data_IF_035472611426
#
_entry.id   IF_035472611426
#
_cell.length_a   1.000
_cell.length_b   1.000
_cell.length_c   1.000
_cell.angle_alpha   90.00
_cell.angle_beta   90.00
_cell.angle_gamma   90.00
#
_symmetry.space_group_name_H-M   'P 1'
#
loop_
_entity.id
_entity.type
_entity.pdbx_description
1 polymer ?
#
# COMPACT_ATOMS: atom_id res chain seq x y z
N UNK A 1 11.17 -14.33 57.48
CA UNK A 1 11.62 -13.89 56.04
C UNK A 1 11.66 -15.34 55.11
N UNK A 2 10.45 -16.50 55.01
CA UNK A 2 10.24 -17.38 54.11
C UNK A 2 9.11 -17.51 52.85
N UNK A 3 8.39 -16.52 53.84
CA UNK A 3 6.36 -16.74 52.95
C UNK A 3 6.40 -15.18 52.14
N UNK A 4 7.32 -14.73 52.18
CA UNK A 4 7.34 -13.33 51.32
C UNK A 4 7.88 -13.90 49.72
N UNK A 5 8.60 -14.91 49.96
CA UNK A 5 9.36 -15.21 48.82
C UNK A 5 8.34 -16.10 47.80
N UNK A 6 7.83 -16.97 48.32
CA UNK A 6 7.41 -17.92 47.69
C UNK A 6 5.98 -16.75 46.65
N UNK A 7 5.04 -16.24 47.61
CA UNK A 7 4.17 -15.15 47.44
C UNK A 7 4.76 -14.19 45.63
N UNK A 8 5.54 -14.43 45.75
CA UNK A 8 6.35 -13.40 44.43
C UNK A 8 6.91 -14.48 43.46
N UNK A 9 7.41 -15.55 43.90
CA UNK A 9 7.16 -16.78 42.62
C UNK A 9 6.29 -17.15 42.26
N UNK A 10 4.94 -16.41 42.25
CA UNK A 10 3.86 -17.08 42.12
C UNK A 10 3.33 -15.56 41.39
N UNK A 11 3.91 -14.71 41.81
CA UNK A 11 2.84 -13.66 40.66
C UNK A 11 4.01 -13.22 39.61
N UNK A 12 5.02 -13.77 39.54
CA UNK A 12 5.94 -13.49 38.40
C UNK A 12 6.52 -14.28 37.11
N UNK A 13 5.61 -15.84 37.45
CA UNK A 13 5.08 -16.87 36.65
C UNK A 13 4.54 -16.58 35.26
N UNK A 14 5.05 -16.06 34.13
CA UNK A 14 4.31 -16.26 32.90
C UNK A 14 3.93 -17.38 32.84
N UNK A 15 2.41 -17.74 32.61
CA UNK A 15 1.50 -18.83 32.51
C UNK A 15 2.25 -19.38 31.10
N UNK A 16 2.35 -20.71 31.16
CA UNK A 16 3.19 -22.15 30.18
C UNK A 16 2.22 -21.55 29.22
N UNK A 17 0.91 -21.32 29.16
CA UNK A 17 0.27 -21.26 27.54
C UNK A 17 0.72 -19.83 27.40
N UNK A 18 0.98 -18.94 27.81
CA UNK A 18 1.05 -17.57 27.82
C UNK A 18 2.60 -17.24 26.87
N UNK A 19 3.48 -18.21 27.66
CA UNK A 19 5.17 -18.89 27.16
C UNK A 19 5.15 -19.26 26.05
N UNK A 20 4.37 -20.12 25.53
CA UNK A 20 3.76 -20.51 24.15
C UNK A 20 3.11 -20.06 23.44
N UNK A 21 1.93 -19.31 23.70
CA UNK A 21 1.51 -18.22 22.88
C UNK A 21 2.76 -17.11 22.19
N UNK A 22 3.12 -16.73 23.54
CA UNK A 22 4.34 -15.50 22.74
C UNK A 22 5.22 -15.92 22.07
N UNK A 23 6.23 -16.90 21.89
CA UNK A 23 7.09 -17.58 21.60
C UNK A 23 6.76 -18.29 19.59
N UNK A 24 5.28 -18.67 19.74
CA UNK A 24 4.51 -19.10 18.69
C UNK A 24 4.76 -17.56 17.36
N UNK A 25 3.60 -17.05 18.35
CA UNK A 25 3.17 -15.82 17.74
C UNK A 25 4.13 -14.75 17.63
N UNK A 26 4.99 -14.63 18.30
CA UNK A 26 6.30 -13.70 17.83
C UNK A 26 7.02 -14.25 16.92
N UNK A 27 7.48 -15.24 16.32
CA UNK A 27 8.05 -15.80 15.68
C UNK A 27 7.28 -15.35 14.45
N UNK A 28 5.91 -15.48 14.46
CA UNK A 28 4.93 -15.53 13.24
C UNK A 28 4.79 -14.13 12.83
N UNK A 29 4.96 -12.92 14.07
CA UNK A 29 4.74 -11.54 13.97
C UNK A 29 5.95 -11.28 13.65
N UNK A 30 7.05 -11.75 13.36
CA UNK A 30 8.30 -11.80 12.92
C UNK A 30 8.79 -11.85 11.22
N UNK A 31 8.05 -12.97 11.25
CA UNK A 31 8.04 -13.49 10.01
C UNK A 31 6.93 -12.57 8.32
N UNK A 32 5.95 -12.32 9.88
CA UNK A 32 4.96 -11.00 9.07
C UNK A 32 6.03 -9.97 8.49
N UNK A 33 6.52 -9.17 9.74
CA UNK A 33 6.91 -8.02 9.17
C UNK A 33 7.96 -8.09 8.26
N UNK A 34 8.96 -8.90 8.33
CA UNK A 34 9.52 -9.33 7.20
C UNK A 34 9.04 -9.48 5.73
N UNK A 35 7.96 -10.08 5.92
CA UNK A 35 6.98 -10.12 4.91
C UNK A 35 6.38 -9.13 4.06
N UNK A 36 6.36 -8.75 5.16
CA UNK A 36 5.84 -6.96 4.48
C UNK A 36 6.75 -5.83 3.73
N UNK A 37 8.26 -6.34 4.12
CA UNK A 37 9.18 -5.28 3.25
C UNK A 37 9.92 -5.74 2.01
N UNK A 38 9.29 -7.66 1.94
CA UNK A 38 10.30 -8.61 1.21
C UNK A 38 8.76 -8.83 -0.27
N UNK A 39 7.75 -8.55 0.10
CA UNK A 39 6.83 -9.23 -1.02
C UNK A 39 6.98 -8.30 -2.13
N UNK A 40 6.92 -8.90 -3.04
CA UNK A 40 7.35 -8.40 -4.96
C UNK A 40 5.78 -7.86 -4.97
N UNK A 41 4.52 -8.31 -4.60
CA UNK A 41 3.52 -7.54 -4.99
C UNK A 41 2.74 -6.61 -3.74
N UNK A 42 2.31 -5.58 -3.48
CA UNK A 42 1.76 -4.44 -2.90
C UNK A 42 0.35 -5.46 -1.88
N UNK A 43 -0.21 -6.32 -2.83
CA UNK A 43 -1.68 -7.05 -2.01
C UNK A 43 -0.88 -7.83 -0.65
N UNK A 44 0.11 -8.70 -1.00
CA UNK A 44 0.68 -10.01 -0.37
C UNK A 44 1.89 -8.93 1.03
N UNK A 45 2.27 -7.92 0.58
CA UNK A 45 2.91 -6.78 1.42
C UNK A 45 1.61 -6.60 2.57
N UNK A 46 0.67 -5.92 1.93
CA UNK A 46 -0.41 -5.72 2.90
C UNK A 46 -1.02 -6.74 3.94
N UNK A 47 -1.35 -8.19 3.22
CA UNK A 47 -1.62 -9.22 3.97
C UNK A 47 -0.80 -9.38 5.34
N UNK A 48 0.57 -9.22 4.71
CA UNK A 48 1.59 -9.48 5.61
C UNK A 48 0.98 -8.08 7.26
N UNK A 49 0.84 -7.28 6.81
CA UNK A 49 1.04 -5.80 7.70
C UNK A 49 -0.19 -6.48 8.58
N UNK A 50 -1.31 -7.06 8.07
CA UNK A 50 -2.65 -7.48 8.46
C UNK A 50 -2.55 -8.25 9.64
N UNK A 51 -2.28 -9.59 9.27
CA UNK A 51 -1.38 -10.69 10.03
C UNK A 51 -0.70 -10.11 11.54
N UNK A 52 0.16 -9.33 11.23
CA UNK A 52 1.06 -8.51 12.08
C UNK A 52 0.00 -7.72 13.34
N UNK A 53 -0.64 -6.83 12.28
CA UNK A 53 -1.28 -6.24 13.26
C UNK A 53 -2.16 -6.97 14.16
N UNK A 54 -2.82 -8.26 13.81
CA UNK A 54 -3.52 -8.84 14.44
C UNK A 54 -3.09 -9.56 15.42
N UNK A 55 -2.05 -10.15 15.18
CA UNK A 55 -0.94 -11.25 16.52
C UNK A 55 -0.98 -9.83 17.74
N UNK A 56 -0.29 -8.24 17.21
CA UNK A 56 0.12 -7.54 18.39
C UNK A 56 -1.41 -7.41 18.84
N UNK A 57 -2.54 -7.47 18.65
CA UNK A 57 -3.74 -7.27 19.27
C UNK A 57 -3.83 -8.44 20.47
N UNK A 58 -3.43 -9.67 19.24
CA UNK A 58 -2.94 -10.85 20.77
C UNK A 58 -2.23 -10.50 21.62
N UNK A 59 -1.41 -10.11 21.38
CA UNK A 59 -0.48 -9.68 22.72
C UNK A 59 -0.64 -8.76 23.63
N UNK A 60 -1.61 -8.17 23.33
CA UNK A 60 -2.09 -7.04 24.09
C UNK A 60 -3.40 -7.67 25.16
N UNK A 61 -3.96 -8.43 24.47
CA UNK A 61 -4.57 -9.61 25.16
C UNK A 61 -4.01 -10.41 26.41
N UNK A 62 -3.43 -11.04 25.75
CA UNK A 62 -1.99 -11.36 27.26
C UNK A 62 -1.78 -11.34 27.74
N UNK A 63 -1.28 -9.24 27.98
CA UNK A 63 -0.45 -8.48 28.34
C UNK A 63 -1.59 -8.17 29.15
N UNK A 64 -2.89 -8.36 29.83
CA UNK A 64 -4.22 -7.79 30.20
C UNK A 64 -4.53 -6.29 29.85
N UNK A 65 -4.12 -6.07 28.62
CA UNK A 65 -4.70 -4.49 27.47
C UNK A 65 -5.55 -5.12 27.06
N UNK A 66 -6.88 -5.21 27.58
CA UNK A 66 -8.00 -5.01 26.83
C UNK A 66 -8.81 -4.23 26.05
N UNK A 67 -8.56 -2.63 26.64
CA UNK A 67 -8.69 -1.88 25.86
C UNK A 67 -7.86 -1.13 24.64
N UNK A 68 -6.53 -1.23 25.07
CA UNK A 68 -5.84 -1.62 24.04
C UNK A 68 -6.26 -2.44 22.75
N UNK A 69 -5.92 -3.85 23.20
CA UNK A 69 -6.44 -5.10 22.00
C UNK A 69 -7.41 -4.62 21.10
N UNK A 70 -8.74 -4.32 21.84
CA UNK A 70 -9.77 -3.75 21.02
C UNK A 70 -9.48 -2.90 20.33
N UNK A 71 -8.63 -1.67 20.69
CA UNK A 71 -8.79 -0.55 19.58
C UNK A 71 -7.68 -0.72 18.64
N UNK A 72 -6.99 -1.84 18.62
CA UNK A 72 -6.02 -2.45 17.86
C UNK A 72 -6.54 -3.13 16.83
N UNK A 73 -7.52 -3.75 17.15
CA UNK A 73 -8.66 -4.34 16.34
C UNK A 73 -8.92 -3.82 15.02
N UNK A 74 -9.87 -2.63 15.68
CA UNK A 74 -10.90 -1.68 15.19
C UNK A 74 -10.42 -0.50 14.50
N UNK A 75 -9.03 0.06 14.81
CA UNK A 75 -8.46 1.19 14.33
C UNK A 75 -7.36 0.47 13.50
N UNK A 76 -6.59 0.02 14.13
CA UNK A 76 -5.56 0.06 13.24
C UNK A 76 -5.34 -1.55 12.42
N UNK A 77 -6.06 -2.73 12.37
CA UNK A 77 -6.59 -3.92 12.21
C UNK A 77 -8.05 -3.35 10.89
N UNK A 78 -8.82 -2.65 11.60
CA UNK A 78 -9.83 -2.46 10.63
C UNK A 78 -10.16 -1.38 9.76
N UNK A 79 -9.85 -0.52 10.37
CA UNK A 79 -9.94 1.05 9.65
C UNK A 79 -8.63 1.41 8.75
N UNK A 80 -7.62 1.36 9.15
CA UNK A 80 -6.54 1.76 8.44
C UNK A 80 -5.92 0.63 7.68
N UNK A 81 -6.00 -0.15 7.88
CA UNK A 81 -5.88 -1.61 6.80
C UNK A 81 -6.37 -1.38 5.83
N UNK A 82 -8.10 -1.28 6.41
CA UNK A 82 -8.76 -1.59 5.03
C UNK A 82 -8.71 -0.60 4.18
N UNK A 83 -8.11 0.64 4.73
CA UNK A 83 -8.63 2.09 3.62
C UNK A 83 -6.94 1.36 3.03
N UNK A 84 -5.68 1.04 3.54
CA UNK A 84 -4.78 1.07 2.76
C UNK A 84 -4.69 0.02 1.79
N UNK A 85 -5.63 -0.88 2.16
CA UNK A 85 -5.99 -2.24 1.23
C UNK A 85 -6.46 -1.61 -0.07
N UNK A 86 -7.75 -1.10 -0.29
CA UNK A 86 -8.19 -0.30 -0.82
C UNK A 86 -7.43 0.70 -1.82
N UNK A 87 -7.02 1.32 -1.11
CA UNK A 87 -5.75 2.35 -1.85
C UNK A 87 -5.03 1.91 -2.81
N UNK A 88 -4.32 0.84 -2.21
CA UNK A 88 -3.26 -0.10 -3.06
C UNK A 88 -3.77 -0.91 -4.23
N UNK A 89 -5.03 -1.07 -4.20
CA UNK A 89 -5.70 -1.73 -5.03
C UNK A 89 -6.07 -1.14 -6.31
N UNK A 90 -6.66 0.51 -6.06
CA UNK A 90 -6.88 1.37 -6.44
C UNK A 90 -5.83 1.79 -7.32
N UNK A 91 -4.80 1.95 -7.08
CA UNK A 91 -3.67 2.37 -7.89
C UNK A 91 -3.15 1.26 -8.69
N UNK A 92 -3.41 0.22 -8.83
CA UNK A 92 -3.27 -1.00 -9.73
C UNK A 92 -1.50 -1.28 -10.07
N UNK A 93 -1.01 -1.67 -8.93
CA UNK A 93 0.63 -1.60 -8.46
C UNK A 93 1.22 -2.72 -9.70
N UNK A 94 1.21 -2.72 -11.34
CA UNK A 94 1.95 -3.74 -12.07
C UNK A 94 3.02 -1.88 -12.46
N UNK A 95 3.97 -2.70 -11.84
CA UNK A 95 5.39 -2.48 -12.78
C UNK A 95 6.11 -3.22 -11.98
N UNK A 96 7.10 -4.20 -12.94
CA UNK A 96 8.05 -4.58 -12.50
C UNK A 96 9.19 -3.34 -12.48
N UNK A 97 8.83 -2.72 -11.36
CA UNK A 97 10.86 -1.54 -11.63
C UNK A 97 11.79 -2.26 -11.29
N UNK A 98 12.36 -2.07 -12.29
CA UNK A 98 13.49 -3.08 -12.65
C UNK A 98 14.64 -2.52 -11.31
N UNK A 99 15.05 -3.67 -11.24
CA UNK A 99 16.22 -3.32 -9.63
C UNK A 99 17.37 -3.40 -10.16
N UNK A 100 17.17 -1.76 -10.92
CA UNK A 100 19.03 -1.30 -11.31
C UNK A 100 18.91 -0.21 -9.85
N UNK A 101 19.54 -0.52 -9.55
CA UNK A 101 20.13 0.26 -7.98
C UNK A 101 20.93 1.70 -9.03
N UNK A 102 20.33 2.32 -8.88
CA UNK A 102 20.87 3.70 -9.16
C UNK A 102 22.34 3.88 -8.09
N UNK A 103 22.62 3.47 -7.11
CA UNK A 103 23.56 3.67 -6.36
C UNK A 103 24.19 2.09 -5.95
N UNK A 104 25.27 1.65 -6.38
CA UNK A 104 25.86 0.46 -6.26
C UNK A 104 26.72 0.28 -4.82
N UNK A 105 25.88 -0.68 -3.86
CA UNK A 105 26.04 -0.50 -2.62
C UNK A 105 25.11 -0.17 -1.44
N UNK A 106 24.01 0.45 -2.40
CA UNK A 106 22.54 0.82 -1.25
C UNK A 106 22.20 -0.11 -0.52
N UNK A 107 21.80 -1.56 -1.25
CA UNK A 107 20.83 -2.12 -0.48
C UNK A 107 21.88 -3.03 0.72
N UNK A 108 23.30 -3.33 0.44
CA UNK A 108 24.50 -3.53 1.21
C UNK A 108 24.70 -2.84 2.23
N UNK A 109 24.69 -1.43 2.43
CA UNK A 109 24.54 -0.59 3.40
C UNK A 109 23.71 -0.27 4.32
N UNK A 110 22.02 -0.74 3.29
CA UNK A 110 21.17 -0.77 4.07
C UNK A 110 20.42 -1.62 5.15
N UNK A 111 21.09 -2.84 4.52
CA UNK A 111 21.20 -4.35 5.44
C UNK A 111 22.10 -4.36 6.37
N UNK A 112 23.45 -3.81 6.39
CA UNK A 112 24.10 -3.72 7.45
C UNK A 112 23.65 -2.40 8.34
N UNK A 113 22.72 -1.30 8.05
CA UNK A 113 22.65 -0.51 8.57
C UNK A 113 21.27 -0.71 9.75
N UNK A 114 20.56 -1.72 8.87
CA UNK A 114 18.90 -2.35 9.79
C UNK A 114 19.57 -3.33 10.75
N UNK A 115 20.52 -4.38 10.21
CA UNK A 115 20.79 -5.23 11.27
C UNK A 115 21.68 -4.89 12.14
N UNK A 116 22.73 -3.53 12.09
CA UNK A 116 23.41 -3.28 13.10
C UNK A 116 22.60 -2.34 14.52
N UNK A 117 21.70 -1.52 13.63
CA UNK A 117 20.15 -1.05 14.62
C UNK A 117 19.77 -1.92 15.28
N UNK A 118 19.16 -3.06 14.50
CA UNK A 118 18.70 -3.90 15.66
C UNK A 118 19.04 -4.89 16.53
N UNK A 119 20.61 -5.27 16.60
CA UNK A 119 21.85 -5.42 17.30
C UNK A 119 21.22 -4.82 18.66
N UNK A 120 21.87 -3.44 18.23
CA UNK A 120 22.59 -2.42 18.98
C UNK A 120 21.22 -2.21 19.84
N UNK A 121 19.78 -1.83 19.33
CA UNK A 121 18.64 -2.53 20.26
C UNK A 121 18.45 -3.33 21.25
N UNK A 122 18.53 -4.56 20.75
CA UNK A 122 18.44 -5.89 21.55
C UNK A 122 19.90 -5.65 22.56
N UNK A 123 20.81 -5.24 22.34
CA UNK A 123 21.90 -5.49 23.00
C UNK A 123 21.65 -4.36 24.62
N UNK A 124 20.96 -2.87 23.93
CA UNK A 124 20.67 -1.89 24.55
C UNK A 124 19.53 -2.23 25.46
N UNK A 125 18.64 -2.91 25.28
CA UNK A 125 17.48 -3.68 26.26
C UNK A 125 17.71 -4.69 27.20
N UNK A 126 18.81 -5.33 26.55
CA UNK A 126 19.13 -6.65 27.35
C UNK A 126 20.29 -6.48 28.27
N UNK A 127 21.09 -5.30 27.81
CA UNK A 127 21.99 -4.38 29.11
C UNK A 127 21.53 -3.56 29.64
N UNK A 128 19.85 -2.98 29.70
CA UNK A 128 19.58 -2.20 30.87
C UNK A 128 18.95 -3.26 31.22
N UNK A 129 18.35 -4.25 31.18
CA UNK A 129 17.00 -5.50 31.80
C UNK A 129 18.20 -6.18 32.34
N UNK A 130 19.08 -6.40 32.45
CA UNK A 130 19.97 -7.02 33.42
C UNK A 130 20.88 -6.25 34.46
N UNK A 131 20.99 -4.65 33.88
CA UNK A 131 21.78 -3.87 34.93
C UNK A 131 20.31 -3.87 35.94
N UNK A 132 19.82 -3.30 35.72
CA UNK A 132 17.99 -3.31 36.23
C UNK A 132 17.86 -4.59 37.25
N UNK A 133 18.13 -5.81 36.98
CA UNK A 133 17.60 -6.93 37.76
C UNK A 133 19.38 -6.97 38.66
N UNK A 134 20.42 -6.89 38.56
CA UNK A 134 21.45 -6.64 39.16
C UNK A 134 21.63 -5.40 40.18
N UNK A 135 20.90 -4.15 40.16
CA UNK A 135 20.59 -2.91 40.93
C UNK A 135 19.35 -3.57 42.20
N UNK A 136 18.73 -4.60 42.00
CA UNK A 136 17.79 -5.16 42.79
C UNK A 136 16.39 -4.44 42.89
N UNK A 137 15.94 -3.44 41.92
CA UNK A 137 14.80 -2.53 42.07
C UNK A 137 13.92 -3.44 42.16
N UNK A 138 12.84 -3.33 42.90
CA UNK A 138 11.35 -4.35 43.10
C UNK A 138 10.96 -3.98 41.49
N UNK A 139 10.63 -5.35 40.97
CA UNK A 139 9.60 -5.13 39.63
C UNK A 139 8.57 -4.21 40.62
N UNK A 140 8.00 -2.80 39.85
CA UNK A 140 6.87 -2.70 40.55
C UNK A 140 5.48 -3.24 40.47
N UNK A 141 5.82 -4.01 42.50
CA UNK A 141 4.56 -4.38 42.65
C UNK A 141 3.52 -3.72 43.16
N UNK A 142 2.37 -3.44 42.01
CA UNK A 142 1.18 -3.20 42.54
C UNK A 142 0.29 -3.87 42.98
N UNK A 143 0.97 -3.80 44.49
CA UNK A 143 0.15 -4.54 45.54
C UNK A 143 -1.30 -3.78 45.76
N UNK A 144 -2.01 -2.94 45.34
CA UNK A 144 -2.96 -2.36 45.34
C UNK A 144 -3.88 -2.31 44.13
N UNK A 145 -3.40 -2.82 42.94
CA UNK A 145 -3.73 -2.65 41.65
C UNK A 145 -4.75 -3.89 41.13
N UNK A 146 -5.21 -4.76 42.12
CA UNK A 146 -6.53 -5.87 41.52
C UNK A 146 -7.71 -5.15 41.22
N UNK A 147 -7.98 -4.05 41.55
CA UNK A 147 -8.75 -3.52 40.87
C UNK A 147 -9.08 -2.36 40.11
N UNK A 148 -7.99 -2.54 39.59
CA UNK A 148 -7.65 -1.58 38.67
C UNK A 148 -8.09 -2.18 37.02
N UNK A 149 -7.85 -3.48 37.16
CA UNK A 149 -7.61 -4.35 36.14
C UNK A 149 -8.87 -4.19 35.90
N UNK A 150 -10.13 -4.04 36.09
CA UNK A 150 -11.49 -4.29 35.84
C UNK A 150 -11.77 -2.59 35.20
N UNK A 151 -10.61 -1.89 35.53
CA UNK A 151 -10.87 0.19 35.54
C UNK A 151 -10.23 0.38 34.52
N UNK A 152 -9.30 -0.74 33.49
CA UNK A 152 -8.33 0.17 32.52
C UNK A 152 -8.95 1.33 31.38
N UNK A 153 -10.27 1.52 31.14
CA UNK A 153 -11.00 2.30 30.25
C UNK A 153 -10.90 3.92 31.52
N UNK A 154 -11.58 3.48 32.68
CA UNK A 154 -11.83 4.67 33.28
C UNK A 154 -10.78 5.23 33.77
N UNK A 155 -9.67 4.36 34.10
CA UNK A 155 -8.31 5.05 34.50
C UNK A 155 -7.21 5.58 33.55
N UNK A 156 -7.55 5.77 32.23
CA UNK A 156 -7.44 5.88 31.14
C UNK A 156 -8.08 7.06 30.82
N UNK A 157 -8.71 7.13 30.75
CA UNK A 157 -10.23 7.93 30.85
C UNK A 157 -9.88 9.84 31.62
N UNK A 158 -9.52 9.13 33.05
CA UNK A 158 -8.70 10.43 34.01
C UNK A 158 -7.47 10.91 34.01
N UNK A 159 -6.87 10.37 33.89
CA UNK A 159 -5.13 10.15 32.49
C UNK A 159 -5.15 10.89 31.11
N UNK A 160 -6.41 11.12 30.23
CA UNK A 160 -6.49 11.57 29.25
C UNK A 160 -7.22 13.01 29.78
N UNK A 161 -8.22 12.96 30.42
CA UNK A 161 -8.63 14.37 30.50
C UNK A 161 -8.31 14.99 31.98
N UNK A 162 -7.27 14.75 32.23
CA UNK A 162 -6.76 15.51 33.65
C UNK A 162 -5.04 15.82 33.26
N UNK A 163 -4.01 14.98 32.71
CA UNK A 163 -3.03 15.29 33.04
C UNK A 163 -2.69 15.41 31.32
N UNK A 164 -3.44 14.33 30.14
CA UNK A 164 -3.11 14.48 28.70
C UNK A 164 -4.09 15.07 28.56
N UNK A 165 -4.76 16.05 29.29
CA UNK A 165 -5.60 17.15 28.39
C UNK A 165 -5.29 18.09 26.98
N UNK A 166 -3.62 18.06 27.26
CA UNK A 166 -3.59 19.33 26.01
C UNK A 166 -2.87 17.87 24.94
N UNK A 167 -2.41 16.78 25.05
CA UNK A 167 -2.53 15.81 24.02
C UNK A 167 -3.73 15.70 23.17
N UNK A 168 -4.64 14.90 23.90
CA UNK A 168 -6.12 14.89 23.89
C UNK A 168 -6.76 15.93 22.40
N UNK A 169 -6.20 17.37 23.10
CA UNK A 169 -6.89 18.83 22.70
C UNK A 169 -6.14 18.43 20.92
N UNK A 170 -5.02 18.55 21.18
CA UNK A 170 -4.15 18.71 20.08
C UNK A 170 -3.96 17.21 18.99
N UNK A 171 -4.40 15.77 19.44
CA UNK A 171 -5.26 14.84 18.56
C UNK A 171 -6.86 14.93 17.87
N UNK A 172 -7.57 15.84 18.77
CA UNK A 172 -8.67 16.10 18.48
C UNK A 172 -8.72 17.05 17.16
N UNK A 173 -8.04 18.28 17.02
CA UNK A 173 -7.25 19.11 16.05
C UNK A 173 -6.80 18.14 15.27
N UNK A 174 -6.12 17.30 15.22
CA UNK A 174 -5.33 16.64 13.99
C UNK A 174 -6.18 15.73 13.10
N UNK A 175 -6.89 15.48 14.36
CA UNK A 175 -8.45 14.17 13.27
C UNK A 175 -9.19 15.40 12.17
N UNK A 176 -9.48 16.56 12.93
CA UNK A 176 -10.13 17.16 12.47
C UNK A 176 -9.65 17.97 10.69
N UNK A 177 -8.22 18.18 10.92
CA UNK A 177 -7.13 18.85 10.33
C UNK A 177 -7.33 17.47 8.97
N UNK A 178 -7.13 16.44 9.61
CA UNK A 178 -6.91 15.15 8.60
C UNK A 178 -8.13 14.73 7.70
N UNK A 179 -9.42 15.07 8.33
CA UNK A 179 -10.84 15.23 7.46
C UNK A 179 -10.77 15.96 6.59
N UNK A 180 -10.34 17.35 7.08
CA UNK A 180 -10.27 18.45 6.14
C UNK A 180 -9.40 18.48 4.86
N UNK A 181 -8.26 17.72 5.02
CA UNK A 181 -7.07 17.66 4.13
C UNK A 181 -7.10 16.40 3.63
N UNK A 182 -8.14 14.98 3.83
CA UNK A 182 -8.86 14.75 3.13
C UNK A 182 -9.47 14.80 2.05
N UNK A 183 -10.89 15.30 2.43
CA UNK A 183 -11.59 16.08 1.93
C UNK A 183 -11.03 16.96 0.52
N UNK A 184 -10.24 18.14 1.35
CA UNK A 184 -9.79 19.42 -0.01
C UNK A 184 -8.61 18.50 -1.03
N UNK A 185 -7.45 17.50 -0.21
CA UNK A 185 -7.19 16.70 -1.73
C UNK A 185 -7.82 15.60 -2.36
N UNK A 186 -8.59 15.04 -2.02
CA UNK A 186 -9.69 13.93 -3.14
C UNK A 186 -11.08 14.49 -3.75
N UNK A 187 -11.09 15.78 -3.61
CA UNK A 187 -11.81 16.95 -4.16
C UNK A 187 -11.59 17.42 -5.69
N UNK A 188 -11.42 16.50 -6.62
CA UNK A 188 -11.40 17.26 -8.17
C UNK A 188 -12.03 18.03 -8.42
N UNK A 189 -11.79 19.64 -8.23
CA UNK A 189 -12.34 20.44 -9.15
C UNK A 189 -12.30 20.32 -10.57
N UNK A 190 -13.00 20.52 -11.17
CA UNK A 190 -13.26 20.16 -12.80
C UNK A 190 -13.12 22.22 -13.15
N UNK A 191 -11.85 22.31 -13.24
CA UNK A 191 -11.52 23.53 -13.86
C UNK A 191 -11.81 24.12 -15.34
N UNK A 192 -12.60 23.32 -16.23
CA UNK A 192 -13.09 23.00 -17.33
C UNK A 192 -14.38 23.03 -17.02
N UNK A 193 -15.81 23.03 -17.27
CA UNK A 193 -17.00 22.48 -17.74
C UNK A 193 -17.09 21.67 -18.32
N UNK A 194 -17.54 20.37 -18.44
CA UNK A 194 -17.71 19.84 -19.31
C UNK A 194 -18.43 19.65 -20.65
N UNK A 195 -17.98 20.72 -21.69
CA UNK A 195 -18.19 20.71 -22.77
C UNK A 195 -19.47 20.11 -23.70
N UNK A 196 -20.96 20.78 -23.58
CA UNK A 196 -21.99 20.23 -23.74
C UNK A 196 -21.87 19.23 -25.58
N UNK A 197 -22.47 17.97 -25.52
CA UNK A 197 -22.35 18.08 -27.10
C UNK A 197 -22.74 18.74 -28.04
N UNK A 198 -23.57 19.84 -27.59
CA UNK A 198 -23.76 21.00 -28.81
C UNK A 198 -22.27 21.81 -28.99
N UNK A 199 -21.65 22.03 -27.72
CA UNK A 199 -20.43 23.36 -27.88
C UNK A 199 -19.25 22.14 -28.61
N UNK A 200 -19.45 20.64 -28.23
CA UNK A 200 -18.31 20.41 -28.81
C UNK A 200 -18.44 20.44 -30.63
N UNK A 201 -19.99 20.19 -31.12
CA UNK A 201 -20.29 19.80 -32.27
C UNK A 201 -19.38 21.47 -32.85
N UNK A 202 -20.23 22.57 -32.59
CA UNK A 202 -19.97 23.79 -32.95
C UNK A 202 -18.22 23.93 -32.86
N UNK A 203 -17.37 23.73 -31.56
CA UNK A 203 -15.89 23.67 -32.04
C UNK A 203 -15.48 22.61 -33.15
N UNK A 204 -16.20 21.25 -33.57
CA UNK A 204 -14.94 20.51 -34.73
C UNK A 204 -16.18 21.73 -35.78
N UNK A 205 -17.16 22.56 -35.69
CA UNK A 205 -16.85 22.82 -37.00
C UNK A 205 -16.53 24.47 -37.02
N UNK A 206 -16.25 25.17 -35.76
CA UNK A 206 -15.44 26.14 -35.67
C UNK A 206 -14.13 26.08 -36.28
N UNK A 207 -13.07 25.12 -35.49
CA UNK A 207 -11.57 25.20 -35.69
C UNK A 207 -11.34 24.74 -37.56
N UNK A 208 -12.07 24.44 -38.08
CA UNK A 208 -11.96 24.24 -39.57
C UNK A 208 -11.39 22.33 -39.62
N UNK A 209 -11.16 21.94 -38.40
CA UNK A 209 -10.77 20.58 -38.20
C UNK A 209 -12.01 19.56 -38.96
N UNK A 210 -12.01 18.55 -39.53
CA UNK A 210 -12.94 17.51 -39.98
C UNK A 210 -14.32 17.63 -39.13
N UNK A 211 -15.17 17.91 -39.15
CA UNK A 211 -16.73 17.74 -38.46
C UNK A 211 -17.16 16.54 -38.20
N UNK A 212 -16.86 15.30 -39.24
CA UNK A 212 -17.47 14.12 -39.07
C UNK A 212 -16.44 13.10 -38.69
N UNK A 213 -16.95 12.31 -37.14
CA UNK A 213 -15.83 11.49 -37.16
C UNK A 213 -14.74 10.56 -37.59
N UNK A 214 -13.80 10.01 -37.16
CA UNK A 214 -12.55 9.39 -38.51
C UNK A 214 -13.50 8.42 -39.29
N UNK A 215 -13.40 8.05 -40.11
CA UNK A 215 -13.61 6.75 -40.75
C UNK A 215 -12.96 5.18 -40.35
N UNK A 216 -14.43 4.70 -40.21
CA UNK A 216 -13.62 3.10 -39.65
C UNK A 216 -12.63 2.25 -40.67
N UNK A 217 -12.02 1.62 -40.10
CA UNK A 217 -10.64 1.22 -40.90
C UNK A 217 -11.78 -0.08 -40.93
N UNK A 218 -11.43 -0.32 -43.04
CA UNK A 218 -11.92 -1.71 -44.00
C UNK A 218 -13.42 -0.59 -44.41
N UNK A 219 -13.60 0.62 -43.77
CA UNK A 219 -14.91 1.01 -44.97
C UNK A 219 -14.44 0.95 -46.24
N UNK A 220 -15.64 0.34 -47.50
CA UNK A 220 -15.26 0.91 -48.53
C UNK A 220 -13.71 0.03 -49.07
N UNK A 221 -12.85 -0.57 -48.22
CA UNK A 221 -11.46 -1.16 -48.75
C UNK A 221 -12.49 -2.80 -49.33
N UNK A 222 -11.30 -3.29 -49.57
CA UNK A 222 -11.21 -5.07 -50.12
C UNK A 222 -11.77 -5.78 -49.46
N UNK A 223 -11.29 -5.73 -48.32
CA UNK A 223 -11.36 -6.64 -46.91
C UNK A 223 -12.16 -5.51 -46.12
N UNK A 224 -12.60 -5.99 -44.63
CA UNK A 224 -12.92 -5.81 -43.76
C UNK A 224 -12.05 -5.99 -42.49
N UNK A 225 -10.82 -5.54 -42.59
CA UNK A 225 -10.02 -6.03 -41.47
C UNK A 225 -9.75 -4.34 -40.96
N UNK A 226 -9.12 -4.36 -39.14
CA UNK A 226 -8.39 -3.68 -38.34
C UNK A 226 -7.43 -2.62 -38.83
N UNK A 227 -6.53 -3.55 -39.67
CA UNK A 227 -4.92 -2.68 -39.87
C UNK A 227 -5.53 -2.46 -41.20
N UNK A 228 -6.42 -2.30 -42.65
CA UNK A 228 -6.78 -1.50 -43.42
C UNK A 228 -7.45 -0.60 -43.57
N UNK A 229 -6.92 0.21 -44.30
CA UNK A 229 -7.15 1.56 -44.49
C UNK A 229 -8.96 2.07 -45.20
N UNK A 230 -9.23 2.94 -44.79
CA UNK A 230 -10.60 2.80 -45.44
C UNK A 230 -10.75 3.48 -47.15
N UNK A 231 -11.94 3.42 -47.90
CA UNK A 231 -11.03 4.02 -48.60
C UNK A 231 -12.03 4.59 -49.28
N UNK A 232 -11.36 6.26 -50.08
CA UNK A 232 -12.05 7.10 -50.43
C UNK A 232 -13.08 7.24 -51.63
N UNK A 233 -13.41 7.76 -51.57
CA UNK A 233 -14.74 7.79 -52.77
C UNK A 233 -13.74 8.34 -54.27
N UNK A 234 -12.68 8.66 -54.16
CA UNK A 234 -11.79 8.52 -55.20
C UNK A 234 -10.76 7.49 -55.94
N UNK A 235 -11.06 6.09 -54.59
CA UNK A 235 -10.25 5.28 -54.80
C UNK A 235 -9.13 4.94 -54.06
N UNK A 236 -8.70 6.50 -53.25
CA UNK A 236 -7.58 6.62 -52.80
C UNK A 236 -7.45 5.61 -50.78
N UNK A 237 -6.56 5.21 -49.90
CA UNK A 237 -7.02 5.08 -48.91
C UNK A 237 -6.65 6.23 -47.64
N UNK A 238 -7.18 6.34 -47.03
CA UNK A 238 -7.70 7.11 -45.93
C UNK A 238 -6.70 6.45 -44.93
N UNK A 239 -5.50 6.79 -44.64
CA UNK A 239 -4.54 6.70 -43.71
C UNK A 239 -5.19 7.22 -42.24
N UNK A 240 -5.66 8.29 -42.04
CA UNK A 240 -6.59 8.86 -40.81
C UNK A 240 -8.10 7.35 -39.97
N UNK A 241 -7.86 6.42 -41.11
CA UNK A 241 -9.01 5.50 -40.59
C UNK A 241 -7.69 4.20 -39.92
N UNK A 242 -7.17 3.91 -39.47
CA UNK A 242 -5.99 3.17 -38.73
C UNK A 242 -5.15 3.82 -37.73
N UNK A 243 -5.28 3.04 -36.74
CA UNK A 243 -3.95 3.55 -35.82
C UNK A 243 -2.43 3.61 -36.33
N UNK A 244 -2.05 4.59 -36.24
CA UNK A 244 -0.67 4.98 -36.31
C UNK A 244 0.52 4.02 -36.00
N UNK A 245 -0.04 2.83 -35.13
CA UNK A 245 0.67 1.70 -34.68
C UNK A 245 0.77 0.32 -35.53
N UNK A 246 -0.35 0.43 -36.28
CA UNK A 246 -0.60 -0.57 -37.14
C UNK A 246 0.01 -0.56 -38.61
N UNK A 247 0.13 0.90 -38.60
CA UNK A 247 0.62 1.70 -39.81
C UNK A 247 1.77 1.29 -40.31
N UNK A 248 3.02 1.19 -39.02
CA UNK A 248 4.41 0.74 -38.98
C UNK A 248 4.48 -0.36 -39.71
N UNK A 249 3.75 -1.90 -38.98
CA UNK A 249 3.73 -2.56 -39.62
C UNK A 249 3.81 -3.02 -41.16
N UNK A 250 3.10 -2.21 -41.98
CA UNK A 250 2.63 -2.48 -43.17
C UNK A 250 3.52 -1.79 -44.14
N UNK A 251 4.35 -0.87 -43.88
CA UNK A 251 5.13 0.03 -44.36
C UNK A 251 6.64 -0.95 -44.95
N UNK A 252 6.75 -2.20 -43.74
CA UNK A 252 7.86 -3.36 -44.42
C UNK A 252 7.18 -4.01 -45.21
N UNK A 253 6.08 -4.24 -45.49
CA UNK A 253 5.55 -5.81 -46.54
C UNK A 253 5.20 -5.00 -47.81
N UNK A 254 4.69 -3.70 -48.30
CA UNK A 254 4.49 -3.27 -49.45
C UNK A 254 5.76 -2.69 -50.15
N UNK A 255 6.48 -3.05 -49.22
CA UNK A 255 8.27 -2.20 -49.98
C UNK A 255 8.39 -3.38 -51.29
N UNK A 256 7.96 -4.49 -51.05
CA UNK A 256 8.16 -5.79 -52.09
C UNK A 256 7.54 -5.97 -53.37
N UNK A 257 6.10 -5.27 -52.95
CA UNK A 257 5.07 -5.33 -53.88
C UNK A 257 5.19 -4.92 -54.86
N UNK A 258 5.96 -3.41 -55.05
CA UNK A 258 6.42 -2.72 -56.59
C UNK A 258 7.26 -3.36 -57.22
N UNK A 259 8.47 -4.34 -56.39
CA UNK A 259 9.31 -4.65 -57.52
C UNK A 259 9.24 -6.15 -58.04
N UNK A 260 8.29 -6.60 -57.66
CA UNK A 260 7.89 -8.35 -58.03
C UNK A 260 7.30 -8.21 -59.38
N UNK A 261 6.30 -6.98 -59.98
CA UNK A 261 5.59 -7.29 -61.12
C UNK A 261 5.99 -6.46 -62.33
N UNK A 262 7.71 -6.26 -61.98
CA UNK A 262 8.59 -6.17 -63.07
C UNK A 262 9.68 -6.81 -63.82
N UNK A 263 9.67 -7.82 -63.30
CA UNK A 263 10.17 -8.85 -63.18
C UNK A 263 9.78 -10.53 -64.35
N UNK A 264 8.74 -10.21 -64.89
CA UNK A 264 8.00 -11.33 -65.99
C UNK A 264 8.11 -10.58 -67.28
N UNK A 265 8.96 -10.16 -67.94
CA UNK A 265 8.94 -10.03 -69.22
C UNK A 265 10.59 -9.84 -69.76
N UNK A 266 11.21 -11.10 -69.11
CA UNK A 266 12.16 -12.14 -70.61
C UNK A 266 12.41 -13.29 -69.98
N UNK A 267 12.37 -13.69 -71.53
CA UNK A 267 12.76 -15.34 -70.99
C UNK A 267 12.25 -15.96 -72.44
N UNK A 268 12.90 -15.27 -73.73
CA UNK A 268 13.52 -16.59 -74.96
C UNK A 268 15.02 -16.95 -74.66
#
# INVERSE_FOLDING_TARGET
>A
MGATLLASDIVVRTSTGEAVAFWILGVVAVVGAIGVVTAAKAVYSALFLAMTMLILAVFYFIQDAMFLGVVQIVVYTGAVMMLFLFVMMLIGVDSAESLVETLRGQRVAATLAGTGFGILLIAGIGGATMHLRSIGTPAATSAGSADLSQHNVEGLAALIFTRYLWAFELTSALLITAVLAAMVLTHRERLQPRLTQRELSILRFQSGRRATPLPTPGVYARHNAVDIAARLPDGTYSELSVSDTLTHRWVGATGNAEHASNGEESGQ
#
